data_IF_108377302061
#
_entry.id   IF_108377302061
#
_cell.length_a   1.000
_cell.length_b   1.000
_cell.length_c   1.000
_cell.angle_alpha   90.00
_cell.angle_beta   90.00
_cell.angle_gamma   90.00
#
_symmetry.space_group_name_H-M   'P 1'
#
loop_
_entity.id
_entity.type
_entity.pdbx_description
1 polymer ?
#
# COMPACT_ATOMS: atom_id res chain seq x y z
N UNK A 1 20.23 -41.54 -19.18
CA UNK A 1 18.82 -40.64 -18.71
C UNK A 1 19.38 -39.53 -17.91
N UNK A 2 19.00 -38.59 -18.55
CA UNK A 2 18.72 -37.28 -17.17
C UNK A 2 18.66 -37.65 -16.20
N UNK A 3 18.94 -37.26 -14.78
CA UNK A 3 18.76 -37.55 -13.45
C UNK A 3 17.81 -36.17 -12.88
N UNK A 4 17.75 -34.83 -13.61
CA UNK A 4 17.21 -34.50 -12.62
C UNK A 4 16.98 -33.35 -13.98
N UNK A 5 15.29 -32.92 -13.88
CA UNK A 5 15.22 -30.97 -14.60
C UNK A 5 14.26 -30.47 -13.89
N UNK A 6 14.61 -29.13 -14.37
CA UNK A 6 13.81 -28.04 -14.28
C UNK A 6 12.41 -27.94 -14.92
N UNK A 7 11.34 -28.06 -14.24
CA UNK A 7 9.96 -28.04 -15.08
C UNK A 7 9.35 -26.51 -15.14
N UNK A 8 9.51 -25.42 -14.16
CA UNK A 8 9.44 -24.09 -13.94
C UNK A 8 10.39 -23.34 -13.49
N UNK A 9 10.68 -22.15 -13.49
CA UNK A 9 11.31 -21.08 -12.97
C UNK A 9 10.02 -19.73 -13.04
N UNK A 10 9.89 -19.54 -11.48
CA UNK A 10 8.49 -18.11 -11.51
C UNK A 10 9.43 -17.17 -11.01
N UNK A 11 9.29 -15.94 -11.09
CA UNK A 11 9.82 -14.85 -10.19
C UNK A 11 8.46 -14.60 -9.28
N UNK A 12 9.22 -14.24 -7.74
CA UNK A 12 8.42 -14.22 -6.38
C UNK A 12 8.50 -12.08 -6.62
N UNK A 13 8.16 -11.62 -5.93
CA UNK A 13 7.83 -10.27 -5.84
C UNK A 13 9.17 -9.51 -5.12
N UNK A 14 10.32 -11.27 -4.10
CA UNK A 14 10.87 -10.46 -3.39
C UNK A 14 12.24 -9.90 -3.82
N UNK A 15 12.70 -8.60 -4.28
CA UNK A 15 14.05 -8.79 -4.37
C UNK A 15 14.67 -8.04 -3.28
N UNK A 16 15.89 -8.47 -3.32
CA UNK A 16 16.94 -8.68 -2.00
C UNK A 16 17.26 -6.99 -2.36
N UNK A 17 18.47 -6.48 -1.29
CA UNK A 17 18.72 -5.45 -1.28
C UNK A 17 20.19 -5.12 -2.03
N UNK A 18 20.70 -6.15 -2.14
CA UNK A 18 21.76 -6.75 -3.04
C UNK A 18 21.93 -6.67 -5.08
N UNK A 19 20.46 -6.52 -5.40
CA UNK A 19 20.01 -6.32 -6.70
C UNK A 19 19.32 -8.05 -6.98
N UNK A 20 19.25 -8.94 -6.61
CA UNK A 20 18.48 -10.24 -7.07
C UNK A 20 17.04 -10.15 -6.37
N UNK A 21 16.49 -10.43 -7.77
CA UNK A 21 15.12 -11.13 -7.36
C UNK A 21 15.02 -12.69 -6.93
N UNK A 22 13.93 -13.52 -6.31
CA UNK A 22 14.60 -14.49 -5.79
C UNK A 22 12.90 -15.11 -6.71
N UNK A 23 13.52 -15.87 -6.85
CA UNK A 23 12.76 -17.26 -8.23
C UNK A 23 12.79 -18.65 -7.45
N UNK A 24 11.37 -19.09 -7.44
CA UNK A 24 11.08 -20.83 -6.75
C UNK A 24 11.23 -21.40 -8.37
N UNK A 25 12.53 -22.07 -8.31
CA UNK A 25 12.67 -23.28 -9.12
C UNK A 25 11.45 -24.16 -8.83
N UNK A 26 10.80 -25.00 -9.83
CA UNK A 26 10.33 -26.51 -9.63
C UNK A 26 11.21 -27.18 -10.08
N UNK A 27 11.52 -28.56 -9.90
CA UNK A 27 12.44 -29.60 -10.26
C UNK A 27 11.92 -30.77 -9.75
N UNK A 28 12.38 -31.86 -10.46
CA UNK A 28 12.17 -32.97 -10.74
C UNK A 28 13.36 -33.94 -10.47
N UNK A 29 13.59 -34.60 -9.63
CA UNK A 29 15.12 -35.45 -9.36
C UNK A 29 13.97 -36.99 -9.82
N UNK A 30 15.12 -38.01 -10.23
CA UNK A 30 15.08 -39.20 -10.58
C UNK A 30 16.16 -39.92 -9.44
N UNK A 31 16.54 -39.50 -8.62
CA UNK A 31 17.57 -39.55 -7.64
C UNK A 31 16.95 -39.07 -6.36
N UNK A 32 17.20 -39.58 -5.55
CA UNK A 32 17.50 -38.45 -3.89
C UNK A 32 18.86 -38.41 -3.40
N UNK A 33 19.20 -37.38 -2.89
CA UNK A 33 20.15 -36.37 -2.52
C UNK A 33 21.20 -36.07 -3.45
N UNK A 34 21.30 -35.77 -4.38
CA UNK A 34 21.96 -34.76 -5.72
C UNK A 34 21.95 -33.37 -4.91
N UNK A 35 22.69 -33.30 -4.61
CA UNK A 35 23.67 -31.79 -4.25
C UNK A 35 24.48 -30.78 -5.27
N UNK A 36 23.45 -29.80 -5.59
CA UNK A 36 23.33 -29.15 -6.87
C UNK A 36 23.64 -27.88 -6.64
N UNK A 37 24.72 -27.22 -7.68
CA UNK A 37 24.98 -25.90 -8.35
C UNK A 37 23.94 -25.49 -9.20
N UNK A 38 23.53 -24.22 -9.84
CA UNK A 38 23.13 -23.50 -10.75
C UNK A 38 24.24 -22.43 -11.83
N UNK A 39 24.26 -22.45 -12.35
CA UNK A 39 24.99 -20.95 -13.42
C UNK A 39 23.80 -21.02 -13.67
N UNK A 40 23.56 -19.04 -13.47
CA UNK A 40 22.50 -18.61 -13.97
C UNK A 40 22.74 -17.57 -14.80
N UNK A 41 23.23 -17.86 -16.16
CA UNK A 41 22.91 -16.81 -17.28
C UNK A 41 21.67 -15.91 -17.65
N UNK A 42 21.54 -14.93 -17.36
CA UNK A 42 20.83 -13.82 -18.59
C UNK A 42 21.23 -13.23 -19.43
N UNK A 43 20.69 -12.59 -20.44
CA UNK A 43 21.32 -12.09 -21.18
C UNK A 43 22.27 -11.37 -21.22
N UNK A 44 23.04 -11.21 -22.28
CA UNK A 44 24.38 -9.99 -21.83
C UNK A 44 25.01 -9.79 -20.11
N UNK A 45 24.85 -10.41 -19.45
CA UNK A 45 25.43 -10.31 -18.26
C UNK A 45 26.39 -11.54 -18.26
N UNK A 46 26.62 -10.93 -16.87
CA UNK A 46 28.13 -12.46 -16.35
C UNK A 46 27.63 -13.40 -15.46
N UNK A 47 27.51 -14.77 -15.62
CA UNK A 47 26.69 -15.36 -15.08
C UNK A 47 26.81 -15.55 -13.74
N UNK A 48 25.93 -15.77 -12.54
CA UNK A 48 26.27 -16.25 -11.52
C UNK A 48 26.07 -17.99 -11.08
N UNK A 49 26.71 -17.99 -10.00
CA UNK A 49 26.50 -19.51 -9.59
C UNK A 49 25.64 -19.42 -8.32
N UNK A 50 24.66 -20.27 -8.05
CA UNK A 50 23.76 -20.28 -7.15
C UNK A 50 24.30 -21.91 -6.33
N UNK A 51 24.16 -22.08 -5.21
CA UNK A 51 23.89 -23.19 -4.73
C UNK A 51 22.48 -23.62 -4.75
N UNK A 52 22.09 -24.96 -5.38
CA UNK A 52 20.36 -25.23 -5.30
C UNK A 52 20.21 -26.05 -3.79
N UNK A 53 20.98 -26.95 -3.68
CA UNK A 53 21.07 -27.76 -2.28
C UNK A 53 19.91 -28.97 -2.95
N UNK A 54 20.57 -29.97 -1.83
CA UNK A 54 19.93 -31.50 -1.61
C UNK A 54 18.77 -31.23 -2.51
N UNK A 55 18.42 -32.43 -3.25
CA UNK A 55 17.31 -32.79 -3.68
C UNK A 55 16.58 -34.14 -3.25
N UNK A 56 15.15 -34.24 -3.10
CA UNK A 56 14.64 -35.24 -2.67
C UNK A 56 14.59 -36.24 -4.33
N UNK A 57 14.37 -37.51 -3.56
CA UNK A 57 13.17 -38.18 -4.82
C UNK A 57 11.96 -37.69 -5.43
N UNK A 58 11.50 -37.02 -6.66
CA UNK A 58 10.90 -36.63 -6.97
C UNK A 58 10.34 -34.88 -7.65
N UNK A 59 9.48 -34.60 -6.97
CA UNK A 59 9.34 -32.96 -7.25
C UNK A 59 9.71 -32.57 -6.05
N UNK A 60 10.13 -31.26 -6.17
CA UNK A 60 10.42 -30.21 -4.97
C UNK A 60 10.53 -28.62 -5.79
N UNK A 61 10.60 -27.81 -4.79
CA UNK A 61 10.52 -26.50 -4.82
C UNK A 61 12.10 -25.86 -3.85
N UNK A 62 12.64 -25.03 -4.84
CA UNK A 62 14.03 -24.21 -4.25
C UNK A 62 13.70 -23.02 -4.37
N UNK A 63 14.06 -22.26 -3.83
CA UNK A 63 14.29 -20.46 -3.80
C UNK A 63 16.11 -19.85 -4.15
N UNK A 64 16.27 -19.92 -5.33
CA UNK A 64 17.05 -19.35 -5.84
C UNK A 64 17.31 -17.88 -5.86
N UNK A 65 18.73 -17.26 -6.08
CA UNK A 65 18.26 -15.68 -6.49
C UNK A 65 18.78 -15.96 -7.91
N UNK A 66 18.21 -14.70 -8.68
CA UNK A 66 18.37 -14.24 -10.08
C UNK A 66 18.75 -12.87 -10.26
N UNK A 67 19.17 -12.26 -11.21
CA UNK A 67 19.64 -10.77 -10.87
C UNK A 67 18.65 -10.11 -10.91
N UNK A 68 18.51 -8.99 -10.52
CA UNK A 68 17.21 -8.50 -10.62
C UNK A 68 17.57 -7.78 -12.11
N UNK A 69 16.35 -7.68 -12.71
CA UNK A 69 16.17 -7.18 -14.53
C UNK A 69 15.53 -5.59 -14.79
N UNK A 70 15.25 -5.32 -13.02
CA UNK A 70 14.34 -3.90 -13.22
C UNK A 70 15.07 -2.94 -13.95
N UNK A 71 16.30 -2.41 -13.65
CA UNK A 71 17.22 -1.44 -14.28
C UNK A 71 17.67 -1.64 -15.69
N UNK A 72 17.68 -3.47 -15.73
CA UNK A 72 18.20 -4.29 -17.37
C UNK A 72 17.18 -3.91 -18.71
N UNK A 73 15.94 -3.75 -17.91
CA UNK A 73 14.96 -4.18 -19.03
C UNK A 73 13.91 -2.90 -19.26
N UNK A 74 13.39 -2.13 -20.03
CA UNK A 74 11.91 -1.38 -19.83
C UNK A 74 11.17 -1.87 -20.04
N UNK A 75 9.58 -1.49 -19.37
CA UNK A 75 8.47 -2.15 -19.23
C UNK A 75 7.87 -2.53 -20.22
N UNK A 76 7.82 -3.81 -20.37
CA UNK A 76 7.18 -4.44 -21.47
C UNK A 76 8.56 -5.40 -22.69
N UNK A 77 9.53 -5.67 -21.99
CA UNK A 77 10.50 -6.07 -22.77
C UNK A 77 11.07 -7.46 -22.02
N UNK A 78 11.82 -8.50 -22.26
CA UNK A 78 12.21 -9.55 -21.84
C UNK A 78 13.27 -9.91 -22.61
N UNK A 79 14.18 -10.88 -21.57
CA UNK A 79 15.43 -11.25 -21.39
C UNK A 79 15.31 -12.69 -21.72
N UNK A 80 16.62 -13.09 -22.42
CA UNK A 80 17.22 -14.84 -22.22
C UNK A 80 17.39 -15.35 -20.55
N UNK A 81 16.79 -15.74 -19.88
CA UNK A 81 17.12 -16.51 -18.92
C UNK A 81 17.40 -17.66 -19.33
N UNK A 82 19.18 -18.74 -19.00
CA UNK A 82 19.68 -19.74 -18.65
C UNK A 82 19.79 -20.23 -17.61
N UNK A 83 19.52 -21.32 -16.74
CA UNK A 83 19.60 -22.10 -15.93
C UNK A 83 20.27 -23.69 -16.32
N UNK A 84 21.70 -23.48 -15.55
CA UNK A 84 22.33 -24.87 -15.76
C UNK A 84 22.88 -25.10 -14.75
N UNK A 85 22.73 -26.55 -14.70
CA UNK A 85 22.80 -27.59 -12.98
C UNK A 85 23.70 -28.78 -13.02
N UNK A 86 24.66 -28.32 -12.44
CA UNK A 86 25.93 -28.87 -11.56
C UNK A 86 26.37 -29.97 -10.69
N UNK A 87 27.06 -30.23 -10.21
CA UNK A 87 27.34 -31.11 -8.52
C UNK A 87 28.58 -30.01 -8.19
N UNK A 88 29.06 -29.16 -8.78
CA UNK A 88 30.17 -28.34 -7.79
C UNK A 88 30.02 -26.95 -7.92
N UNK A 89 30.23 -26.34 -7.09
CA UNK A 89 30.33 -25.02 -7.11
C UNK A 89 30.90 -23.88 -8.59
N UNK A 90 31.95 -25.19 -8.89
CA UNK A 90 32.36 -23.87 -9.97
C UNK A 90 31.67 -24.55 -11.38
N UNK A 91 30.36 -25.08 -11.16
CA UNK A 91 29.49 -25.27 -12.55
C UNK A 91 30.60 -25.81 -13.57
N UNK A 92 31.25 -27.10 -13.59
CA UNK A 92 32.50 -27.09 -14.06
C UNK A 92 31.72 -29.16 -14.77
N UNK A 93 32.24 -29.50 -15.64
CA UNK A 93 32.19 -31.01 -16.38
C UNK A 93 30.59 -31.00 -16.98
N UNK A 94 30.27 -32.30 -16.65
CA UNK A 94 29.39 -32.19 -17.23
C UNK A 94 27.76 -31.71 -16.60
N UNK A 95 27.13 -30.77 -17.79
CA UNK A 95 26.14 -30.19 -16.95
C UNK A 95 24.80 -31.35 -17.10
N UNK A 96 24.23 -31.50 -15.86
CA UNK A 96 22.88 -32.12 -15.52
C UNK A 96 21.92 -32.36 -16.22
N UNK A 97 21.52 -30.55 -15.99
CA UNK A 97 20.51 -30.17 -16.70
C UNK A 97 20.21 -28.83 -17.19
N UNK A 98 19.71 -28.41 -18.57
CA UNK A 98 19.91 -26.89 -18.90
C UNK A 98 18.24 -26.29 -19.03
N UNK A 99 17.85 -25.36 -18.88
CA UNK A 99 16.84 -25.12 -18.47
C UNK A 99 16.46 -23.69 -19.59
N UNK A 100 15.63 -23.20 -20.43
CA UNK A 100 16.17 -22.21 -21.24
C UNK A 100 14.68 -20.96 -21.22
N UNK A 101 14.12 -19.70 -20.76
CA UNK A 101 12.90 -19.49 -21.07
C UNK A 101 13.51 -17.64 -21.71
N UNK A 102 13.40 -17.75 -22.70
CA UNK A 102 13.61 -16.56 -23.74
C UNK A 102 12.78 -15.13 -23.39
N UNK A 103 11.39 -15.52 -22.50
CA UNK A 103 10.40 -14.34 -22.59
C UNK A 103 10.93 -13.95 -21.11
N UNK A 104 12.11 -14.06 -20.17
CA UNK A 104 11.98 -14.03 -19.06
C UNK A 104 11.81 -12.47 -18.83
N UNK A 105 10.86 -11.66 -18.02
CA UNK A 105 10.17 -10.74 -17.68
C UNK A 105 11.11 -9.61 -16.83
N UNK A 106 10.55 -8.54 -16.86
CA UNK A 106 11.32 -7.52 -15.94
C UNK A 106 10.85 -7.17 -14.23
N UNK A 107 11.78 -7.71 -13.82
CA UNK A 107 11.42 -7.70 -12.34
C UNK A 107 9.85 -6.59 -11.89
N UNK A 108 9.20 -6.73 -11.72
CA UNK A 108 8.26 -5.39 -10.43
C UNK A 108 9.07 -5.14 -9.32
N UNK A 109 9.67 -3.94 -9.00
CA UNK A 109 9.24 -3.12 -7.97
C UNK A 109 8.13 -2.26 -7.32
N UNK A 110 7.82 -3.22 -5.97
CA UNK A 110 6.40 -2.63 -5.46
C UNK A 110 6.86 -1.52 -4.68
N UNK A 111 5.76 -0.30 -4.25
CA UNK A 111 5.98 0.15 -3.63
C UNK A 111 4.62 0.07 -2.42
N UNK A 112 4.96 0.12 -1.07
CA UNK A 112 3.68 -0.27 -0.64
C UNK A 112 3.22 1.14 0.56
N UNK A 113 2.44 2.09 0.07
CA UNK A 113 2.18 2.76 0.83
C UNK A 113 0.93 2.46 2.17
N UNK A 114 1.79 2.62 3.22
CA UNK A 114 0.72 2.17 4.54
C UNK A 114 0.16 3.76 5.20
N UNK A 115 -1.11 3.52 5.41
CA UNK A 115 -1.76 4.40 5.78
C UNK A 115 -2.40 4.24 7.05
N UNK A 116 -1.98 4.24 8.27
CA UNK A 116 -3.00 4.24 9.53
C UNK A 116 -4.30 5.26 9.51
N UNK A 117 -5.31 4.41 10.31
CA UNK A 117 -6.39 5.39 10.60
C UNK A 117 -7.04 5.26 11.70
N UNK A 118 -7.52 5.82 12.65
CA UNK A 118 -8.48 5.68 14.03
C UNK A 118 -9.85 5.99 13.28
N UNK A 119 -10.74 5.10 13.26
CA UNK A 119 -12.03 5.32 12.90
C UNK A 119 -12.92 5.86 14.32
N UNK A 120 -13.54 6.62 13.65
CA UNK A 120 -14.45 7.67 14.91
C UNK A 120 -16.18 7.00 14.82
N UNK A 121 -16.15 6.66 15.34
CA UNK A 121 -17.83 6.37 15.80
C UNK A 121 -18.80 7.39 17.04
N UNK A 122 -19.49 8.14 16.28
CA UNK A 122 -20.13 9.23 17.06
C UNK A 122 -21.28 8.69 17.63
N UNK A 123 -21.32 8.41 19.06
CA UNK A 123 -22.68 7.65 19.48
C UNK A 123 -22.51 6.28 19.80
N UNK A 124 -21.37 5.47 19.31
CA UNK A 124 -21.82 4.18 19.23
C UNK A 124 -21.91 3.35 20.56
N UNK A 125 -20.66 3.45 21.25
CA UNK A 125 -19.84 2.80 22.48
C UNK A 125 -20.30 3.74 23.16
N UNK A 126 -20.30 5.38 23.40
CA UNK A 126 -20.54 6.04 24.26
C UNK A 126 -20.94 7.64 23.62
N UNK A 127 -21.26 8.35 24.81
CA UNK A 127 -21.40 10.09 24.05
C UNK A 127 -19.92 10.57 23.37
N UNK A 128 -19.98 11.38 22.23
CA UNK A 128 -19.29 11.82 21.59
C UNK A 128 -18.15 13.02 22.45
N UNK A 129 -18.90 13.43 24.13
CA UNK A 129 -18.13 14.38 24.58
C UNK A 129 -17.44 13.37 25.84
N UNK A 130 -17.88 11.74 26.25
CA UNK A 130 -17.06 11.26 27.14
C UNK A 130 -15.55 10.58 26.23
N UNK A 131 -16.12 10.64 24.78
CA UNK A 131 -14.62 9.81 24.33
C UNK A 131 -13.85 10.83 23.88
N UNK A 132 -13.74 12.27 23.94
CA UNK A 132 -13.09 13.24 23.80
C UNK A 132 -11.57 13.55 23.88
N UNK A 133 -11.15 12.72 25.16
CA UNK A 133 -9.95 12.89 25.94
C UNK A 133 -9.54 11.81 24.78
N UNK A 134 -10.20 10.39 25.19
CA UNK A 134 -9.79 9.65 24.21
C UNK A 134 -9.29 9.37 22.84
N UNK A 135 -9.78 10.44 21.90
CA UNK A 135 -9.66 10.72 20.63
C UNK A 135 -8.50 11.53 20.57
N UNK A 136 -8.30 12.89 21.58
CA UNK A 136 -7.34 13.23 21.46
C UNK A 136 -5.87 12.97 21.88
N UNK A 137 -5.88 11.42 22.61
CA UNK A 137 -4.51 10.86 23.06
C UNK A 137 -4.27 10.08 21.79
N UNK A 138 -5.22 9.67 20.68
CA UNK A 138 -4.42 8.97 19.28
C UNK A 138 -3.69 10.18 18.82
N UNK A 139 -4.40 11.28 18.85
CA UNK A 139 -3.41 12.54 17.61
C UNK A 139 -2.59 12.29 18.29
N UNK A 140 -2.07 12.93 19.51
CA UNK A 140 -0.86 12.90 20.52
C UNK A 140 0.19 11.97 20.33
N UNK A 141 -0.30 10.83 20.28
CA UNK A 141 -0.14 9.61 19.88
C UNK A 141 0.76 9.74 18.18
N UNK A 142 0.16 9.90 17.38
CA UNK A 142 0.44 10.25 16.05
C UNK A 142 1.48 11.06 16.38
N UNK A 143 1.55 12.36 16.14
CA UNK A 143 2.19 13.56 16.71
C UNK A 143 3.67 12.89 16.81
N UNK A 144 3.72 11.87 17.77
CA UNK A 144 4.94 11.27 18.19
C UNK A 144 5.64 10.35 16.85
N UNK A 145 5.23 9.95 16.94
CA UNK A 145 5.65 9.24 15.27
C UNK A 145 6.11 9.67 14.02
N UNK A 146 5.12 10.93 14.29
CA UNK A 146 5.36 11.86 13.07
C UNK A 146 6.80 12.52 12.87
N UNK A 147 6.89 12.81 14.30
CA UNK A 147 8.47 13.77 15.09
C UNK A 147 9.72 11.95 14.86
N UNK A 148 9.47 11.11 15.46
CA UNK A 148 10.13 10.35 15.61
C UNK A 148 10.45 9.65 13.98
N UNK A 149 10.03 9.93 12.87
CA UNK A 149 10.11 9.64 11.54
C UNK A 149 11.19 10.40 11.16
N UNK A 150 11.50 11.37 11.48
CA UNK A 150 12.13 12.78 10.85
C UNK A 150 13.43 12.36 10.66
N UNK A 151 14.15 11.05 11.59
CA UNK A 151 15.61 10.48 11.58
C UNK A 151 15.45 9.62 10.08
N UNK A 152 14.39 9.36 9.45
CA UNK A 152 14.30 8.95 8.21
C UNK A 152 14.87 9.79 6.86
N UNK A 153 15.62 9.33 5.87
CA UNK A 153 16.31 9.92 5.12
C UNK A 153 15.33 10.43 3.73
N UNK A 154 14.44 9.36 3.47
CA UNK A 154 13.65 9.82 2.21
C UNK A 154 12.17 10.17 2.96
N UNK A 155 11.22 11.03 2.30
CA UNK A 155 10.19 11.30 3.06
C UNK A 155 8.69 10.81 2.55
N UNK A 156 9.09 9.44 1.65
CA UNK A 156 8.03 8.69 1.96
C UNK A 156 7.93 7.66 2.77
N UNK A 157 9.24 7.37 3.46
CA UNK A 157 9.69 6.93 4.78
C UNK A 157 9.64 7.22 5.61
N UNK A 158 9.11 8.54 6.14
CA UNK A 158 8.38 9.40 6.94
C UNK A 158 7.10 9.11 7.54
N UNK A 159 6.63 8.80 8.39
CA UNK A 159 5.11 8.69 9.07
C UNK A 159 4.26 9.64 8.60
N UNK A 160 2.77 9.54 7.91
CA UNK A 160 2.39 10.41 7.89
C UNK A 160 1.06 10.15 8.39
N UNK A 161 -0.13 11.38 9.24
CA UNK A 161 -1.40 10.95 9.38
C UNK A 161 -2.56 11.93 9.00
N UNK A 162 -3.82 11.24 8.72
CA UNK A 162 -4.54 12.02 8.11
C UNK A 162 -5.67 11.88 9.06
N UNK A 163 -6.34 12.33 10.05
CA UNK A 163 -7.36 12.31 10.48
C UNK A 163 -8.70 12.11 10.05
N UNK A 164 -9.27 11.20 10.18
CA UNK A 164 -10.44 10.57 9.57
C UNK A 164 -11.60 11.60 9.14
N UNK A 165 -11.97 12.87 10.19
CA UNK A 165 -12.80 13.41 10.56
C UNK A 165 -12.78 14.69 11.20
N UNK A 166 -13.54 15.58 10.49
CA UNK A 166 -12.95 16.86 10.70
C UNK A 166 -13.90 17.38 12.36
N UNK A 167 -14.72 16.48 12.59
CA UNK A 167 -15.33 16.71 14.20
C UNK A 167 -13.87 16.51 15.03
N UNK A 168 -13.39 15.34 14.98
CA UNK A 168 -12.39 14.81 15.71
C UNK A 168 -11.22 15.63 15.86
N UNK A 169 -10.70 16.63 15.04
CA UNK A 169 -9.89 17.88 14.95
C UNK A 169 -10.61 19.22 16.19
N UNK A 170 -11.78 19.22 15.48
CA UNK A 170 -12.92 20.90 16.06
C UNK A 170 -13.26 20.50 17.43
N UNK A 171 -13.89 19.39 17.56
CA UNK A 171 -15.00 19.28 18.78
C UNK A 171 -13.89 18.32 20.06
N UNK A 172 -13.22 17.57 19.61
CA UNK A 172 -12.18 16.60 20.63
C UNK A 172 -10.94 17.56 20.78
N UNK A 173 -9.82 17.71 20.02
CA UNK A 173 -8.53 17.93 20.03
C UNK A 173 -8.11 19.19 20.19
N UNK A 174 -8.86 20.46 19.67
CA UNK A 174 -8.91 21.85 19.54
C UNK A 174 -10.06 22.29 20.81
N UNK A 175 -10.54 21.60 21.69
CA UNK A 175 -11.12 21.92 22.68
C UNK A 175 -10.75 21.28 23.84
N UNK A 176 -9.64 20.11 23.95
CA UNK A 176 -8.78 20.13 24.98
C UNK A 176 -7.58 19.88 25.12
N UNK A 177 -7.21 20.72 24.11
CA UNK A 177 -5.37 21.14 23.88
C UNK A 177 -5.51 22.55 24.15
N UNK A 178 -4.23 23.01 24.64
CA UNK A 178 -4.20 24.37 24.54
C UNK A 178 -3.33 25.08 23.39
N UNK A 179 -3.14 26.57 23.35
CA UNK A 179 -3.03 27.48 22.02
C UNK A 179 -1.64 26.62 21.36
N UNK A 180 -0.63 26.29 22.25
CA UNK A 180 0.62 26.14 21.42
C UNK A 180 0.87 24.40 21.13
N UNK A 181 0.07 23.76 21.42
CA UNK A 181 0.11 22.31 20.98
C UNK A 181 -1.30 22.33 20.12
N UNK A 182 -2.00 23.16 19.82
CA UNK A 182 -2.55 23.47 18.56
C UNK A 182 -2.11 23.94 17.20
N UNK A 183 -1.01 24.89 17.61
CA UNK A 183 -0.51 26.01 16.85
C UNK A 183 0.32 24.66 16.33
N UNK A 184 1.26 23.88 17.22
CA UNK A 184 2.20 22.75 16.68
C UNK A 184 1.65 21.40 16.12
N UNK A 185 0.12 21.15 16.14
CA UNK A 185 -0.11 20.39 14.94
C UNK A 185 -0.35 20.88 13.83
N UNK A 186 -1.13 22.17 13.72
CA UNK A 186 -1.13 23.04 12.60
C UNK A 186 -0.41 22.97 11.49
N UNK A 187 1.29 23.52 12.30
CA UNK A 187 2.16 23.10 11.48
C UNK A 187 2.76 22.16 10.74
N UNK A 188 2.14 21.09 11.59
CA UNK A 188 2.28 19.13 11.10
C UNK A 188 1.24 19.31 9.16
N UNK A 189 0.12 19.87 9.52
CA UNK A 189 -0.37 19.95 8.65
C UNK A 189 0.29 20.96 7.77
N UNK A 190 0.74 21.98 8.06
CA UNK A 190 0.91 22.84 6.48
C UNK A 190 2.50 22.28 6.09
N UNK A 191 3.03 21.13 6.62
CA UNK A 191 4.09 20.52 6.05
C UNK A 191 3.78 19.62 5.52
N UNK A 192 2.51 19.19 5.55
CA UNK A 192 1.69 17.76 4.69
C UNK A 192 2.33 16.37 5.90
N UNK A 193 2.61 16.41 6.70
CA UNK A 193 3.03 15.20 7.53
C UNK A 193 1.88 14.71 8.28
N UNK A 194 0.73 15.88 8.59
CA UNK A 194 -0.83 15.24 8.83
C UNK A 194 -1.35 16.38 8.10
N UNK A 195 -2.98 15.50 7.92
CA UNK A 195 -4.28 16.37 7.11
C UNK A 195 -5.16 15.93 8.26
N UNK A 196 -6.52 16.73 8.22
CA UNK A 196 -7.53 16.82 8.27
C UNK A 196 -8.30 16.53 7.32
N UNK A 197 -9.15 15.38 7.20
CA UNK A 197 -10.47 15.11 6.11
C UNK A 197 -10.91 16.20 5.78
N UNK A 198 -11.56 16.22 4.81
CA UNK A 198 -12.79 17.05 4.22
C UNK A 198 -14.00 16.81 4.69
N UNK A 199 -14.39 15.22 5.14
CA UNK A 199 -15.34 15.22 5.55
C UNK A 199 -15.68 15.15 7.04
N UNK A 200 -16.89 15.86 7.33
CA UNK A 200 -17.40 16.13 9.25
C UNK A 200 -16.89 15.41 9.89
N UNK A 201 -17.74 14.24 9.25
CA UNK A 201 -17.59 12.64 9.88
C UNK A 201 -18.18 11.94 8.90
N UNK A 202 -18.03 10.63 9.40
CA UNK A 202 -18.43 9.64 8.43
C UNK A 202 -20.52 8.95 8.19
N UNK A 203 -21.03 10.22 7.84
CA UNK A 203 -22.41 10.61 7.77
C UNK A 203 -22.53 9.20 6.77
N UNK A 204 -24.39 8.91 7.24
CA UNK A 204 -24.71 7.67 6.04
C UNK A 204 -25.12 8.88 5.23
N UNK A 205 -24.46 9.27 4.09
CA UNK A 205 -24.70 10.33 3.41
C UNK A 205 -26.09 9.82 2.44
N UNK A 206 -26.69 8.67 2.38
CA UNK A 206 -27.84 8.15 1.18
C UNK A 206 -28.79 8.85 2.31
N UNK A 207 -29.32 8.85 3.68
CA UNK A 207 -29.74 9.46 4.34
C UNK A 207 -30.03 11.50 4.40
N UNK A 208 -29.07 11.84 3.75
CA UNK A 208 -28.55 13.85 3.56
C UNK A 208 -29.54 13.86 2.54
N UNK A 209 -30.17 14.94 2.82
CA UNK A 209 -30.92 15.93 2.52
C UNK A 209 -29.32 16.77 1.40
N UNK A 210 -29.79 17.60 0.18
CA UNK A 210 -28.53 18.14 -0.63
C UNK A 210 -27.61 19.22 0.33
N UNK A 211 -28.70 19.84 1.25
CA UNK A 211 -27.97 21.10 2.07
C UNK A 211 -27.08 20.17 3.24
N UNK A 212 -27.71 18.95 3.70
CA UNK A 212 -26.73 18.74 4.86
C UNK A 212 -25.49 18.38 4.13
N UNK A 213 -25.57 16.98 2.65
CA UNK A 213 -24.19 17.11 1.86
C UNK A 213 -23.34 18.05 1.82
N UNK A 214 -23.68 19.39 1.53
CA UNK A 214 -23.42 20.35 1.26
C UNK A 214 -22.92 20.72 2.58
N UNK A 215 -23.30 20.79 3.61
CA UNK A 215 -22.39 21.34 5.09
C UNK A 215 -21.28 20.06 5.22
N UNK A 216 -21.09 19.06 4.38
CA UNK A 216 -20.33 17.96 5.05
C UNK A 216 -18.58 18.84 4.84
N UNK A 217 -18.54 19.57 3.96
CA UNK A 217 -17.04 20.08 3.79
C UNK A 217 -16.79 20.93 4.48
N UNK A 218 -17.57 21.93 4.75
CA UNK A 218 -17.77 23.40 5.49
C UNK A 218 -17.02 23.12 6.78
N UNK A 219 -16.86 22.08 7.42
CA UNK A 219 -16.31 22.18 8.74
C UNK A 219 -14.70 22.29 8.47
N UNK A 220 -14.43 21.55 7.52
CA UNK A 220 -12.70 21.77 7.39
C UNK A 220 -12.69 22.71 5.87
N UNK A 221 -12.88 22.92 5.08
CA UNK A 221 -13.02 23.65 3.98
C UNK A 221 -13.08 25.11 4.28
N UNK A 222 -13.98 25.25 4.87
CA UNK A 222 -14.43 26.95 5.75
C UNK A 222 -13.91 27.32 7.08
N UNK A 223 -14.51 26.66 7.86
CA UNK A 223 -14.46 26.85 9.68
C UNK A 223 -12.91 26.74 10.01
N UNK A 224 -12.35 25.82 9.67
CA UNK A 224 -11.26 25.07 9.91
C UNK A 224 -9.77 26.51 9.20
N UNK A 225 -10.13 26.64 8.16
CA UNK A 225 -9.37 27.26 7.47
C UNK A 225 -9.13 28.84 7.84
N UNK A 226 -10.44 29.25 8.08
CA UNK A 226 -10.52 31.02 9.03
C UNK A 226 -10.34 30.68 10.16
N UNK A 227 -10.52 29.87 10.84
CA UNK A 227 -9.99 30.15 12.59
C UNK A 227 -8.79 29.79 12.91
N UNK A 228 -8.15 28.38 12.22
CA UNK A 228 -6.79 28.04 12.77
C UNK A 228 -6.17 27.96 11.10
N UNK A 229 -6.48 28.84 10.06
CA UNK A 229 -5.54 29.01 8.86
C UNK A 229 -5.16 27.71 8.03
N UNK A 230 -5.56 26.68 8.61
CA UNK A 230 -5.60 25.26 7.81
C UNK A 230 -5.59 25.41 6.03
N UNK A 231 -4.75 24.44 5.51
CA UNK A 231 -5.15 24.15 4.38
C UNK A 231 -6.55 23.05 4.28
N UNK A 232 -6.92 23.60 2.96
CA UNK A 232 -8.43 22.71 2.63
C UNK A 232 -8.07 21.47 2.93
N UNK A 233 -9.04 20.55 2.98
CA UNK A 233 -9.40 19.04 2.63
C UNK A 233 -9.27 19.01 1.26
N UNK A 234 -8.22 18.05 0.68
CA UNK A 234 -9.04 17.54 -0.93
C UNK A 234 -9.23 16.11 -0.81
N UNK A 235 -9.16 15.30 0.50
CA UNK A 235 -9.48 13.80 0.17
C UNK A 235 -10.69 13.93 1.20
N UNK A 236 -11.93 13.23 1.14
CA UNK A 236 -12.98 12.57 2.00
C UNK A 236 -12.22 11.12 2.75
N UNK A 237 -12.12 10.63 3.70
CA UNK A 237 -11.57 9.64 4.68
C UNK A 237 -12.88 9.04 4.76
N UNK A 238 -13.73 8.15 4.65
CA UNK A 238 -14.45 7.69 5.17
C UNK A 238 -14.50 5.35 5.44
N UNK A 239 -14.51 5.56 6.44
CA UNK A 239 -14.38 4.19 6.93
C UNK A 239 -15.78 3.25 7.57
N UNK A 240 -16.35 2.55 7.29
CA UNK A 240 -17.00 2.05 8.12
C UNK A 240 -18.84 2.31 7.14
N UNK A 241 -18.51 3.29 6.65
CA UNK A 241 -19.82 3.42 5.52
C UNK A 241 -20.55 2.59 4.55
N UNK A 242 -22.01 2.24 4.40
CA UNK A 242 -22.61 1.34 3.81
C UNK A 242 -22.27 1.43 2.32
N UNK A 243 -22.12 3.14 2.17
CA UNK A 243 -21.76 3.29 0.92
C UNK A 243 -21.77 4.92 0.66
N UNK A 244 -20.64 5.17 -0.71
CA UNK A 244 -21.42 6.60 -0.84
C UNK A 244 -22.32 7.10 -1.94
N UNK A 245 -22.91 7.79 -1.57
CA UNK A 245 -24.10 8.45 -2.44
C UNK A 245 -23.29 9.33 -3.96
N UNK A 246 -23.66 9.51 -5.07
CA UNK A 246 -24.19 9.87 -6.22
C UNK A 246 -24.05 11.62 -6.10
N UNK A 247 -25.39 11.78 -5.20
CA UNK A 247 -25.11 13.38 -4.49
C UNK A 247 -23.86 14.01 -3.75
N UNK A 248 -23.58 13.16 -2.99
CA UNK A 248 -22.26 13.05 -2.21
C UNK A 248 -20.80 13.06 -3.20
N UNK A 249 -20.72 13.30 -4.17
CA UNK A 249 -19.82 13.00 -5.33
C UNK A 249 -19.97 14.47 -6.33
N UNK A 250 -20.67 14.93 -6.19
CA UNK A 250 -21.49 16.54 -6.99
C UNK A 250 -20.89 16.90 -5.81
N UNK A 251 -21.46 16.88 -4.92
CA UNK A 251 -21.07 18.09 -3.65
C UNK A 251 -19.31 18.08 -3.19
N UNK A 252 -18.84 17.14 -3.47
CA UNK A 252 -17.13 16.96 -3.08
C UNK A 252 -16.60 17.56 -3.96
N UNK A 253 -17.22 17.14 -5.42
CA UNK A 253 -16.20 17.62 -6.80
C UNK A 253 -16.72 19.57 -6.76
N UNK A 254 -17.87 19.89 -6.47
CA UNK A 254 -17.71 21.21 -6.34
C UNK A 254 -17.49 22.19 -5.24
N UNK A 255 -17.27 21.43 -3.96
CA UNK A 255 -16.01 21.67 -3.29
C UNK A 255 -14.75 22.03 -3.24
N UNK A 256 -14.04 21.25 -4.44
CA UNK A 256 -12.71 21.04 -4.71
C UNK A 256 -12.65 19.59 -4.11
N UNK A 257 -12.90 18.74 -3.79
CA UNK A 257 -12.54 17.25 -2.90
C UNK A 257 -12.69 16.70 -4.13
N UNK A 258 -11.08 16.21 -4.51
CA UNK A 258 -10.88 14.73 -5.69
C UNK A 258 -10.34 14.15 -5.07
N UNK A 259 -10.30 13.14 -3.58
CA UNK A 259 -10.19 11.91 -3.63
C UNK A 259 -11.13 11.68 -2.60
N UNK A 260 -11.52 10.09 -2.53
CA UNK A 260 -12.02 9.49 -1.52
C UNK A 260 -11.65 8.20 -1.32
N UNK A 261 -11.48 8.07 -0.11
CA UNK A 261 -10.91 6.75 1.02
C UNK A 261 -12.34 6.26 1.31
N UNK A 262 -12.70 4.86 0.67
CA UNK A 262 -13.79 4.59 0.97
C UNK A 262 -13.82 2.80 1.33
N UNK A 263 -14.49 2.42 3.17
CA UNK A 263 -14.21 1.32 3.09
C UNK A 263 -15.45 0.81 4.01
N UNK A 264 -15.82 -0.15 3.28
CA UNK A 264 -17.39 -0.61 3.50
C UNK A 264 -17.49 -1.36 4.76
N UNK A 265 -18.12 -1.24 5.68
CA UNK A 265 -18.67 -2.06 6.50
C UNK A 265 -18.93 -4.02 6.73
N UNK A 266 -17.72 -4.75 6.52
CA UNK A 266 -18.57 -5.89 6.14
C UNK A 266 -19.57 -6.60 7.01
N UNK A 267 -20.11 -6.28 7.78
CA UNK A 267 -21.17 -7.10 8.28
C UNK A 267 -22.30 -6.67 8.20
N UNK A 268 -22.51 -4.87 7.72
CA UNK A 268 -23.30 -3.94 7.22
C UNK A 268 -23.88 -3.75 6.05
N UNK A 269 -23.01 -4.02 5.18
CA UNK A 269 -22.75 -4.17 3.64
C UNK A 269 -23.11 -5.61 2.60
N UNK A 270 -24.09 -5.61 2.42
CA UNK A 270 -24.44 -6.56 1.27
C UNK A 270 -23.36 -6.72 0.24
N UNK A 271 -22.71 -5.47 -0.30
CA UNK A 271 -21.51 -5.40 -1.14
C UNK A 271 -20.72 -5.84 -0.80
N UNK A 272 -20.02 -5.31 0.42
CA UNK A 272 -18.22 -5.59 0.63
C UNK A 272 -17.99 -6.96 0.31
N UNK A 273 -18.10 -8.07 -0.18
CA UNK A 273 -17.77 -8.77 -1.21
C UNK A 273 -17.63 -8.54 -2.38
N UNK A 274 -18.93 -7.98 -3.02
CA UNK A 274 -19.08 -7.20 -4.74
C UNK A 274 -18.24 -6.48 -5.24
N UNK A 275 -16.70 -6.56 -4.42
CA UNK A 275 -15.82 -5.66 -4.67
C UNK A 275 -15.33 -6.14 -6.55
N UNK A 276 -15.16 -5.09 -7.31
CA UNK A 276 -15.11 -4.97 -8.94
C UNK A 276 -13.94 -3.79 -8.95
N UNK A 277 -13.63 -3.62 -8.42
CA UNK A 277 -12.40 -2.07 -8.41
C UNK A 277 -12.09 -1.95 -6.71
N UNK A 278 -10.43 -1.86 -7.03
CA UNK A 278 -9.64 -0.83 -6.10
C UNK A 278 -9.52 0.11 -5.82
N UNK A 279 -9.44 1.03 -7.17
CA UNK A 279 -9.11 2.03 -7.64
C UNK A 279 -10.63 2.35 -8.68
N UNK A 280 -11.09 3.82 -8.79
CA UNK A 280 -11.87 4.07 -9.92
C UNK A 280 -12.39 5.62 -10.01
N UNK A 281 -12.65 6.23 -11.22
CA UNK A 281 -13.42 7.16 -10.97
C UNK A 281 -14.74 7.43 -10.95
N UNK A 282 -15.24 7.86 -9.72
CA UNK A 282 -16.39 8.12 -9.78
C UNK A 282 -17.21 9.08 -9.89
N UNK A 283 -18.63 9.07 -11.05
CA UNK A 283 -18.78 10.36 -11.98
C UNK A 283 -20.15 10.42 -10.87
N UNK A 284 -20.46 11.90 -10.28
CA UNK A 284 -21.64 12.19 -9.75
C UNK A 284 -22.81 12.48 -11.26
N UNK A 285 -23.99 12.88 -10.39
CA UNK A 285 -25.45 13.57 -11.53
C UNK A 285 -25.19 13.99 -12.41
N UNK A 286 -24.00 15.19 -11.76
CA UNK A 286 -23.62 16.24 -12.63
C UNK A 286 -22.45 16.05 -13.68
N UNK A 287 -22.76 15.85 -15.06
CA UNK A 287 -21.38 15.23 -16.30
C UNK A 287 -20.70 16.64 -16.03
N UNK A 288 -19.89 17.38 -15.67
CA UNK A 288 -19.02 18.65 -15.66
C UNK A 288 -18.59 19.58 -14.66
N UNK A 289 -17.67 19.98 -13.88
CA UNK A 289 -16.70 20.72 -14.08
C UNK A 289 -15.58 20.03 -13.85
#
# INVERSE_FOLDING_TARGET
MQQVYITDAQQTPYITKNGFQKVVLCLKSRCAGLDLWGKITLENTQPCTVYIGKLPLGASKKTISVRDTNKLLKPGETCALKIELYKNQYCSGKCLCVYENKSWQRSRHWEFYWSQTMHTDLGYTDYPETLRPLYTSFIDTAKQYIVRSYNRVEDKQKYKYAIESAWVFSESYAKEKDADTIEAFIKLVKKGNAAVSAGRFNNAVENCSMEELARSPYLTNRYLKDRYGMPPGNAIRMFDNPAISKSYVDVLNSAGIKYAIHSMNPDRSPYHKVRQYDLFYMTGFQNGN
#
